data_IF_098015983251
#
_entry.id   IF_098015983251
#
_cell.length_a   1.000
_cell.length_b   1.000
_cell.length_c   1.000
_cell.angle_alpha   90.00
_cell.angle_beta   90.00
_cell.angle_gamma   90.00
#
_symmetry.space_group_name_H-M   'P 1'
#
loop_
_entity.id
_entity.type
_entity.pdbx_description
1 polymer ?
#
# COMPACT_ATOMS: atom_id res chain seq x y z
N UNK A 1 -17.86 18.69 -35.60
CA UNK A 1 -18.04 17.54 -34.75
C UNK A 1 -19.16 17.55 -34.00
N UNK A 2 -20.17 16.75 -33.58
CA UNK A 2 -21.12 16.87 -32.37
C UNK A 2 -20.23 16.14 -31.56
N UNK A 3 -20.23 17.02 -30.65
CA UNK A 3 -19.60 16.45 -29.11
C UNK A 3 -19.68 15.08 -28.57
N UNK A 4 -19.48 14.10 -28.18
CA UNK A 4 -19.81 13.05 -27.40
C UNK A 4 -20.38 13.86 -25.84
N UNK A 5 -21.72 12.33 -25.93
CA UNK A 5 -22.39 12.97 -24.75
C UNK A 5 -21.76 12.40 -23.68
N UNK A 6 -22.08 13.14 -22.14
CA UNK A 6 -21.62 12.83 -21.12
C UNK A 6 -22.01 11.36 -20.56
N UNK A 7 -23.17 11.35 -20.88
CA UNK A 7 -23.65 9.36 -21.27
C UNK A 7 -23.34 8.67 -21.51
N UNK A 8 -22.80 8.59 -22.88
CA UNK A 8 -21.24 7.92 -23.53
C UNK A 8 -20.54 8.01 -22.26
N UNK A 9 -19.45 8.91 -22.15
CA UNK A 9 -18.18 9.22 -21.22
C UNK A 9 -18.33 8.18 -19.61
N UNK A 10 -20.08 8.54 -18.97
CA UNK A 10 -20.02 7.78 -17.91
C UNK A 10 -20.05 6.30 -18.11
N UNK A 11 -21.07 5.93 -19.30
CA UNK A 11 -21.21 4.23 -19.38
C UNK A 11 -19.65 4.09 -20.31
N UNK A 12 -18.30 4.96 -20.23
CA UNK A 12 -17.32 3.90 -20.46
C UNK A 12 -16.92 4.10 -19.57
N UNK A 13 -16.54 4.81 -18.64
CA UNK A 13 -16.15 5.06 -17.13
C UNK A 13 -16.54 4.32 -16.08
N UNK A 14 -17.22 3.27 -16.55
CA UNK A 14 -18.29 2.79 -15.56
C UNK A 14 -17.59 0.93 -15.85
N UNK A 15 -17.29 1.12 -17.30
CA UNK A 15 -16.68 -0.51 -17.57
C UNK A 15 -15.55 -1.09 -16.86
N UNK A 16 -15.62 -2.58 -16.45
CA UNK A 16 -14.68 -2.93 -15.49
C UNK A 16 -12.81 -2.81 -16.35
N UNK A 17 -12.54 -2.18 -15.39
CA UNK A 17 -10.98 -1.85 -15.95
C UNK A 17 -10.37 -3.26 -16.80
N UNK A 18 -9.77 -4.35 -15.58
CA UNK A 18 -9.38 -5.35 -15.95
C UNK A 18 -10.19 -6.50 -16.87
N UNK A 19 -11.12 -6.51 -16.97
CA UNK A 19 -11.91 -7.32 -18.68
C UNK A 19 -12.17 -6.22 -19.66
N UNK A 20 -11.93 -5.01 -19.41
CA UNK A 20 -11.43 -3.97 -20.86
C UNK A 20 -10.05 -4.07 -21.19
N UNK A 21 -9.22 -4.70 -19.94
CA UNK A 21 -7.96 -4.66 -20.35
C UNK A 21 -7.70 -5.98 -21.39
N UNK A 22 -8.09 -7.38 -20.88
CA UNK A 22 -8.48 -8.63 -21.48
C UNK A 22 -9.18 -8.20 -23.01
N UNK A 23 -9.84 -7.79 -23.08
CA UNK A 23 -10.91 -7.70 -24.44
C UNK A 23 -9.74 -6.24 -25.19
N UNK A 24 -9.12 -5.79 -25.09
CA UNK A 24 -8.19 -5.14 -25.96
C UNK A 24 -7.06 -6.11 -25.92
N UNK A 25 -6.98 -7.24 -25.88
CA UNK A 25 -5.59 -7.99 -26.05
C UNK A 25 -4.23 -8.27 -24.86
N UNK A 26 -4.64 -7.69 -23.45
CA UNK A 26 -3.44 -7.92 -22.34
C UNK A 26 -3.74 -9.17 -21.67
N UNK A 27 -2.49 -9.95 -21.38
CA UNK A 27 -2.29 -10.72 -20.72
C UNK A 27 -2.29 -10.31 -18.94
N UNK A 28 -3.28 -10.86 -18.66
CA UNK A 28 -3.40 -10.07 -16.83
C UNK A 28 -2.94 -11.62 -16.10
N UNK A 29 -2.28 -11.27 -14.61
CA UNK A 29 -2.10 -12.04 -13.61
C UNK A 29 -2.54 -11.57 -12.52
N UNK A 30 -3.51 -12.49 -11.74
CA UNK A 30 -4.15 -11.53 -10.35
C UNK A 30 -3.05 -11.62 -9.84
N UNK A 31 -3.00 -10.81 -9.06
CA UNK A 31 -2.46 -11.07 -7.44
C UNK A 31 -3.16 -10.07 -6.18
N UNK A 32 -3.97 -10.71 -6.02
CA UNK A 32 -4.87 -10.35 -4.27
C UNK A 32 -5.95 -9.91 -5.17
N UNK A 33 -5.82 -8.53 -4.61
CA UNK A 33 -7.37 -7.48 -5.12
C UNK A 33 -6.87 -6.95 -6.52
N UNK A 34 -5.58 -7.20 -7.16
CA UNK A 34 -4.82 -6.78 -8.42
C UNK A 34 -4.76 -7.28 -9.36
N UNK A 35 -4.52 -6.56 -10.62
CA UNK A 35 -4.50 -7.04 -11.88
C UNK A 35 -2.91 -6.54 -12.17
N UNK A 36 -1.69 -7.64 -12.63
CA UNK A 36 -1.08 -7.04 -13.65
C UNK A 36 -0.53 -7.39 -14.83
N UNK A 37 0.07 -6.56 -15.70
CA UNK A 37 0.85 -6.77 -17.05
C UNK A 37 1.57 -6.01 -17.25
N UNK A 38 2.21 -6.03 -18.99
CA UNK A 38 3.37 -5.33 -18.94
C UNK A 38 2.83 -4.33 -19.42
N UNK A 39 3.96 -3.18 -19.23
CA UNK A 39 4.00 -1.48 -19.79
C UNK A 39 4.43 -1.59 -21.11
N UNK A 40 3.75 -0.48 -21.53
CA UNK A 40 4.23 -0.36 -23.00
C UNK A 40 6.28 0.03 -22.55
N UNK A 41 6.51 -0.36 -24.43
CA UNK A 41 7.91 -0.06 -24.29
C UNK A 41 8.60 -1.40 -24.09
N UNK A 42 8.22 -2.49 -23.95
CA UNK A 42 8.65 -4.27 -23.60
C UNK A 42 9.57 -3.69 -22.59
N UNK A 43 9.12 -4.72 -21.18
CA UNK A 43 9.37 -4.75 -19.75
C UNK A 43 9.59 -6.40 -19.88
N UNK A 44 10.21 -6.76 -19.61
CA UNK A 44 10.35 -8.36 -19.16
C UNK A 44 9.26 -8.90 -18.21
N UNK A 45 9.33 -8.16 -17.24
CA UNK A 45 8.36 -8.10 -15.89
C UNK A 45 7.16 -7.70 -15.97
N UNK A 46 6.15 -7.74 -15.81
CA UNK A 46 4.46 -7.42 -15.75
C UNK A 46 5.17 -6.27 -14.42
N UNK A 47 4.75 -4.61 -14.71
CA UNK A 47 5.14 -3.94 -13.53
C UNK A 47 3.77 -2.85 -13.58
N UNK A 48 2.82 -3.12 -14.66
CA UNK A 48 1.77 -1.83 -14.73
C UNK A 48 0.66 -2.81 -13.82
N UNK A 49 -0.01 -2.30 -12.82
CA UNK A 49 -1.08 -2.61 -11.68
C UNK A 49 -2.46 -2.07 -12.20
N UNK A 50 -3.56 -2.97 -12.39
CA UNK A 50 -5.05 -2.49 -12.49
C UNK A 50 -5.52 -2.58 -11.01
N UNK A 51 -6.34 -2.27 -10.51
CA UNK A 51 -7.19 -2.18 -9.55
C UNK A 51 -8.67 -1.85 -9.54
N UNK A 52 -9.01 -2.82 -9.77
CA UNK A 52 -10.36 -2.78 -10.63
C UNK A 52 -11.31 -2.10 -10.25
N UNK A 53 -11.30 -2.22 -8.23
CA UNK A 53 -12.45 -1.67 -7.56
C UNK A 53 -12.40 0.23 -7.49
N UNK A 54 -11.24 0.44 -7.69
CA UNK A 54 -11.18 1.74 -8.16
C UNK A 54 -10.87 2.31 -9.55
N UNK A 55 -11.12 1.72 -10.34
CA UNK A 55 -10.91 1.89 -11.41
C UNK A 55 -9.80 2.31 -12.11
N UNK A 56 -8.54 2.48 -11.71
CA UNK A 56 -7.30 2.96 -11.64
C UNK A 56 -6.51 1.85 -12.09
N UNK A 57 -5.34 2.46 -12.63
CA UNK A 57 -4.10 1.61 -12.78
C UNK A 57 -2.77 2.92 -13.25
N UNK A 58 -1.98 1.98 -12.82
CA UNK A 58 -0.22 2.76 -12.10
C UNK A 58 0.85 1.55 -13.14
N UNK A 59 1.99 2.40 -13.87
CA UNK A 59 3.09 1.27 -14.16
C UNK A 59 3.80 1.67 -13.07
N UNK A 60 4.13 0.89 -12.66
CA UNK A 60 5.22 0.77 -11.18
C UNK A 60 6.92 0.71 -11.57
N UNK A 61 7.18 0.68 -13.20
CA UNK A 61 8.15 0.54 -13.87
C UNK A 61 8.59 2.12 -14.57
N UNK A 62 7.32 2.94 -14.40
CA UNK A 62 7.74 4.30 -14.81
C UNK A 62 6.24 4.94 -14.40
N UNK A 63 6.46 6.45 -14.39
CA UNK A 63 5.44 7.24 -13.75
C UNK A 63 4.50 7.55 -14.45
N UNK A 64 3.47 6.71 -14.89
CA UNK A 64 2.35 6.36 -16.20
C UNK A 64 1.43 6.34 -14.68
N UNK A 65 -0.26 6.48 -14.89
CA UNK A 65 -1.09 6.18 -14.32
C UNK A 65 -2.57 7.23 -14.47
N UNK A 66 -3.56 6.03 -14.36
CA UNK A 66 -4.60 6.94 -15.30
C UNK A 66 -5.92 6.20 -14.71
N UNK A 67 -7.03 6.31 -14.69
CA UNK A 67 -8.74 6.14 -14.12
C UNK A 67 -9.37 5.75 -15.62
N UNK A 68 -10.08 4.55 -15.57
CA UNK A 68 -10.58 3.71 -16.50
C UNK A 68 -10.28 3.73 -17.97
N UNK A 69 -10.96 2.94 -19.05
CA UNK A 69 -10.92 2.27 -20.37
C UNK A 69 -9.80 3.15 -21.06
N UNK A 70 -10.72 4.48 -21.01
CA UNK A 70 -10.00 5.79 -22.20
C UNK A 70 -8.54 5.99 -21.58
N UNK A 71 -8.36 6.39 -20.37
CA UNK A 71 -6.66 6.40 -20.19
C UNK A 71 -5.74 5.56 -19.96
N UNK A 72 -6.50 4.17 -20.27
CA UNK A 72 -6.03 3.27 -20.10
C UNK A 72 -5.87 2.79 -21.82
N UNK A 73 -6.42 2.82 -22.39
CA UNK A 73 -6.15 3.01 -24.09
C UNK A 73 -5.16 3.70 -24.82
N UNK A 74 -5.54 5.15 -24.27
CA UNK A 74 -4.74 6.46 -24.40
C UNK A 74 -3.26 6.04 -24.25
N UNK A 75 -3.47 5.35 -23.02
CA UNK A 75 -1.42 5.04 -22.46
C UNK A 75 -1.20 3.71 -23.69
N UNK A 76 -1.70 2.80 -23.71
CA UNK A 76 -1.50 1.84 -24.74
C UNK A 76 -1.10 2.09 -25.80
N UNK A 77 -1.96 3.31 -26.53
CA UNK A 77 -1.82 3.31 -27.77
C UNK A 77 -0.73 4.65 -27.86
N UNK A 78 -0.74 5.55 -27.27
CA UNK A 78 0.38 6.96 -27.17
C UNK A 78 1.26 7.02 -26.24
N UNK A 79 1.46 6.15 -25.22
CA UNK A 79 2.02 6.24 -24.28
C UNK A 79 1.76 7.70 -22.96
N UNK A 80 0.30 8.17 -23.62
CA UNK A 80 0.17 9.43 -22.73
C UNK A 80 -1.59 9.12 -21.90
N UNK A 81 -1.59 8.77 -20.29
CA UNK A 81 -3.05 8.47 -19.62
C UNK A 81 -4.07 9.91 -19.93
N UNK A 82 -3.49 10.84 -20.59
CA UNK A 82 -4.59 12.13 -20.70
C UNK A 82 -4.65 12.58 -22.07
N UNK A 83 -5.74 11.85 -23.18
CA UNK A 83 -5.57 12.08 -24.47
C UNK A 83 -6.77 13.59 -24.39
N UNK A 84 -6.10 14.52 -25.83
CA UNK A 84 -7.28 15.68 -25.77
C UNK A 84 -7.18 15.65 -27.12
N UNK A 85 -8.30 16.33 -27.33
CA UNK A 85 -8.66 16.63 -28.93
C UNK A 85 -9.01 15.16 -29.53
N UNK A 86 -8.52 15.44 -30.70
CA UNK A 86 -8.85 14.07 -31.42
C UNK A 86 -8.41 12.88 -31.01
N UNK A 87 -7.06 12.83 -30.40
CA UNK A 87 -6.77 11.37 -29.15
C UNK A 87 -7.84 10.84 -28.49
N UNK A 88 -9.00 11.74 -27.77
CA UNK A 88 -9.68 11.62 -26.98
C UNK A 88 -10.89 11.28 -27.87
N UNK A 89 -11.31 11.93 -28.99
CA UNK A 89 -12.63 11.35 -29.27
C UNK A 89 -12.09 9.92 -29.95
N UNK A 90 -11.17 9.67 -30.72
CA UNK A 90 -10.35 8.47 -31.06
C UNK A 90 -10.37 7.06 -29.79
N UNK A 91 -10.06 7.71 -28.96
CA UNK A 91 -9.63 6.92 -27.64
C UNK A 91 -11.08 6.52 -27.36
N UNK A 92 -12.42 7.11 -27.09
CA UNK A 92 -13.57 6.85 -26.82
C UNK A 92 -14.70 6.01 -27.71
N UNK A 93 -14.18 6.23 -29.12
CA UNK A 93 -14.74 5.52 -30.30
C UNK A 93 -13.97 4.25 -30.04
N UNK A 94 -12.58 3.94 -29.49
CA UNK A 94 -11.73 2.78 -29.71
C UNK A 94 -12.47 2.01 -28.44
N UNK A 95 -12.78 2.22 -27.81
CA UNK A 95 -12.97 2.06 -26.08
C UNK A 95 -14.57 1.54 -26.19
N UNK A 96 -15.31 2.41 -26.98
CA UNK A 96 -16.93 1.71 -27.58
C UNK A 96 -16.80 0.29 -28.34
N UNK A 97 -15.76 0.69 -29.36
CA UNK A 97 -15.58 -0.23 -30.21
C UNK A 97 -15.38 -1.37 -29.55
N UNK A 98 -14.66 -1.46 -28.74
CA UNK A 98 -13.99 -3.02 -28.00
C UNK A 98 -14.78 -3.50 -26.76
N UNK A 99 -15.68 -2.55 -26.05
CA UNK A 99 -16.59 -2.80 -25.24
C UNK A 99 -17.88 -3.71 -26.06
N UNK A 100 -18.10 -2.73 -26.96
CA UNK A 100 -19.67 -2.86 -27.49
C UNK A 100 -20.61 -2.16 -26.96
N UNK A 101 -20.04 -0.48 -26.92
CA UNK A 101 -21.21 0.11 -26.16
C UNK A 101 -21.61 1.46 -27.09
N UNK A 102 -22.98 1.33 -27.14
CA UNK A 102 -23.20 2.76 -28.33
C UNK A 102 -22.55 3.85 -28.24
N UNK A 103 -22.16 5.06 -29.07
CA UNK A 103 -22.10 5.99 -28.91
C UNK A 103 -23.43 7.08 -29.24
N UNK A 104 -23.54 7.83 -28.07
CA UNK A 104 -24.67 8.68 -28.32
C UNK A 104 -23.82 10.29 -28.36
N UNK A 105 -23.73 11.18 -29.64
CA UNK A 105 -23.39 12.82 -29.67
C UNK A 105 -24.51 13.44 -28.53
N UNK A 106 -24.45 14.94 -28.34
CA UNK A 106 -25.45 15.65 -27.67
C UNK A 106 -26.55 16.02 -28.33
N UNK A 107 -25.93 16.33 -30.22
CA UNK A 107 -27.07 16.47 -31.02
C UNK A 107 -27.96 15.43 -31.30
N UNK A 108 -27.92 14.12 -30.16
CA UNK A 108 -28.98 13.00 -30.53
C UNK A 108 -28.58 11.82 -31.21
N UNK A 109 -27.48 12.34 -32.12
CA UNK A 109 -27.18 11.06 -33.08
C UNK A 109 -26.38 9.73 -31.96
N UNK A 110 -26.82 8.61 -32.74
CA UNK A 110 -26.61 7.46 -31.68
C UNK A 110 -25.40 6.60 -32.85
N UNK A 111 -24.47 6.21 -32.59
CA UNK A 111 -23.19 5.54 -33.42
C UNK A 111 -23.22 3.83 -32.68
N UNK A 112 -23.38 3.24 -33.79
CA UNK A 112 -23.26 1.63 -33.36
C UNK A 112 -22.48 1.28 -33.71
N UNK A 113 -21.03 0.69 -32.70
CA UNK A 113 -19.59 0.25 -33.04
C UNK A 113 -19.71 -1.24 -33.78
N UNK A 114 -19.00 -1.76 -34.62
CA UNK A 114 -19.00 -2.85 -35.47
C UNK A 114 -19.24 -3.92 -34.48
N UNK A 115 -18.52 -3.68 -33.40
CA UNK A 115 -18.64 -5.02 -31.99
C UNK A 115 -19.87 -5.01 -31.62
N UNK A 116 -20.63 -4.11 -31.48
CA UNK A 116 -22.19 -4.39 -30.62
C UNK A 116 -22.81 -5.57 -31.23
N UNK A 117 -23.41 -6.42 -30.87
CA UNK A 117 -23.89 -7.57 -30.60
C UNK A 117 -25.00 -7.58 -30.15
N UNK A 118 -25.81 -6.07 -29.50
CA UNK A 118 -26.59 -6.37 -28.80
C UNK A 118 -27.04 -5.70 -27.21
N UNK A 119 -25.50 -6.27 -26.41
CA UNK A 119 -25.25 -5.73 -24.81
C UNK A 119 -23.81 -5.73 -25.02
N UNK A 120 -22.99 -5.00 -24.05
CA UNK A 120 -21.64 -4.76 -23.73
C UNK A 120 -21.03 -6.26 -23.05
N UNK A 121 -19.72 -6.11 -24.17
CA UNK A 121 -18.76 -7.20 -24.39
C UNK A 121 -17.99 -7.10 -23.09
N UNK A 122 -17.89 -5.75 -22.03
CA UNK A 122 -17.19 -5.71 -21.00
C UNK A 122 -18.00 -5.46 -19.85
N UNK A 123 -18.24 -6.35 -19.01
CA UNK A 123 -18.76 -6.07 -18.01
C UNK A 123 -18.72 -4.83 -17.03
N UNK A 124 -19.97 -4.12 -16.62
CA UNK A 124 -19.94 -2.88 -15.53
C UNK A 124 -18.85 -3.47 -14.36
N UNK A 125 -18.11 -2.01 -14.04
CA UNK A 125 -17.07 -2.41 -13.10
C UNK A 125 -18.19 -2.49 -11.82
N UNK A 126 -17.65 -3.12 -10.90
CA UNK A 126 -17.85 -2.98 -9.62
C UNK A 126 -18.20 -1.64 -9.02
N UNK A 127 -18.78 -1.90 -7.97
CA UNK A 127 -19.47 -0.83 -7.22
C UNK A 127 -18.50 0.42 -7.16
N UNK A 128 -18.25 1.72 -7.58
CA UNK A 128 -17.07 2.62 -7.12
C UNK A 128 -17.23 2.49 -5.63
N UNK A 129 -15.88 2.17 -4.76
CA UNK A 129 -15.68 2.32 -3.48
C UNK A 129 -15.35 4.27 -3.86
N UNK A 130 -16.10 5.03 -3.55
CA UNK A 130 -15.85 6.53 -3.51
C UNK A 130 -14.94 6.50 -2.22
N UNK A 131 -13.66 6.19 -2.28
CA UNK A 131 -13.04 6.37 -1.07
C UNK A 131 -12.60 8.02 -1.37
N UNK A 132 -12.41 8.79 -0.40
CA UNK A 132 -11.49 10.44 -0.72
C UNK A 132 -10.62 10.30 -0.97
N UNK A 133 -10.01 10.77 -2.13
CA UNK A 133 -9.19 10.64 -2.57
C UNK A 133 -8.03 11.29 -1.32
N UNK A 134 -6.54 10.86 -1.55
CA UNK A 134 -5.48 10.53 -0.80
C UNK A 134 -5.04 11.83 -1.14
N UNK A 135 -5.17 13.00 0.01
CA UNK A 135 -4.24 14.30 -0.45
C UNK A 135 -2.71 14.42 -1.26
N UNK A 136 -1.90 15.43 -1.91
CA UNK A 136 -0.82 15.44 -1.76
C UNK A 136 0.15 15.23 -1.12
N UNK A 137 1.53 14.59 -1.06
CA UNK A 137 2.33 14.72 0.36
C UNK A 137 2.85 15.78 1.12
N UNK A 138 2.32 17.44 0.75
CA UNK A 138 2.78 18.32 1.26
C UNK A 138 1.69 18.76 2.55
N UNK A 139 0.36 18.24 1.65
CA UNK A 139 -0.72 18.49 2.10
C UNK A 139 -0.96 17.13 3.72
N UNK A 140 -0.18 16.34 3.35
CA UNK A 140 -0.48 15.02 4.21
C UNK A 140 0.57 15.18 5.75
N UNK A 141 1.73 15.91 4.91
CA UNK A 141 3.05 16.09 6.11
C UNK A 141 2.44 17.49 6.73
N UNK A 142 1.92 18.73 6.72
CA UNK A 142 1.51 19.33 7.54
C UNK A 142 0.12 19.64 8.79
N UNK A 143 -0.97 18.35 8.35
CA UNK A 143 -2.14 17.57 8.91
C UNK A 143 -1.25 17.07 9.69
N UNK A 144 0.16 16.15 9.46
CA UNK A 144 -0.14 14.75 10.32
C UNK A 144 1.07 15.57 11.25
N UNK A 145 2.10 16.29 10.86
CA UNK A 145 2.99 17.11 12.17
C UNK A 145 2.24 17.68 12.81
N UNK A 146 1.08 18.53 12.83
CA UNK A 146 -0.48 19.20 13.60
C UNK A 146 -0.80 18.00 14.22
N UNK A 147 -1.32 17.01 13.99
CA UNK A 147 -1.43 15.72 14.39
C UNK A 147 -0.52 15.12 15.66
N UNK A 148 -0.03 15.10 15.26
CA UNK A 148 1.29 14.28 16.16
C UNK A 148 1.98 15.06 17.55
N UNK A 149 1.28 16.74 17.63
CA UNK A 149 1.74 17.38 18.79
C UNK A 149 0.74 16.89 20.05
N UNK A 150 -0.35 16.13 19.94
CA UNK A 150 -1.64 15.91 20.48
C UNK A 150 -1.30 14.76 21.35
N UNK A 151 -0.11 13.95 20.45
CA UNK A 151 0.06 12.32 20.97
C UNK A 151 0.96 11.72 21.46
N UNK A 152 1.80 12.66 22.38
CA UNK A 152 2.95 11.93 22.83
C UNK A 152 3.53 10.78 23.41
N UNK A 153 4.02 10.26 23.14
CA UNK A 153 4.78 9.05 23.39
C UNK A 153 4.65 8.31 24.98
N UNK A 154 4.13 7.50 25.25
CA UNK A 154 3.70 6.95 26.46
C UNK A 154 4.73 6.33 27.30
N UNK A 155 4.91 6.37 28.40
CA UNK A 155 6.24 5.57 29.03
C UNK A 155 6.03 4.66 28.14
N UNK A 156 5.17 3.54 28.46
CA UNK A 156 5.15 2.27 28.10
C UNK A 156 5.76 1.86 26.50
N UNK A 157 4.59 2.50 26.11
CA UNK A 157 5.65 2.49 23.87
C UNK A 157 7.14 3.02 24.20
N UNK A 158 8.15 3.85 25.54
CA UNK A 158 8.85 4.42 24.82
C UNK A 158 10.27 3.56 25.69
N UNK A 159 9.36 2.89 26.85
CA UNK A 159 10.13 1.57 27.29
C UNK A 159 10.04 0.07 26.41
N UNK A 160 9.16 -0.03 25.37
CA UNK A 160 9.23 -0.63 24.39
C UNK A 160 10.25 -0.57 23.32
N UNK A 161 10.32 0.60 22.87
CA UNK A 161 11.94 1.14 22.51
C UNK A 161 13.12 0.78 22.86
N UNK A 162 13.19 1.32 24.11
CA UNK A 162 14.67 1.17 24.65
C UNK A 162 14.90 -0.52 25.13
N UNK A 163 13.62 -1.59 25.45
CA UNK A 163 13.88 -2.41 25.94
C UNK A 163 14.13 -3.41 24.60
N UNK A 164 13.00 -3.29 23.27
CA UNK A 164 13.36 -4.27 22.52
C UNK A 164 13.48 -4.07 20.85
N UNK A 165 13.60 -2.66 21.42
CA UNK A 165 14.10 -1.83 20.15
C UNK A 165 15.87 -1.82 20.05
N UNK A 166 16.39 -1.49 21.89
CA UNK A 166 17.26 -1.68 21.94
C UNK A 166 17.67 0.12 21.25
N UNK A 167 17.03 1.08 21.37
CA UNK A 167 17.07 2.39 20.95
C UNK A 167 17.47 3.47 21.99
N UNK A 168 18.39 4.67 21.72
CA UNK A 168 18.63 5.60 22.62
C UNK A 168 17.85 6.34 22.80
N UNK A 169 17.57 7.57 24.19
CA UNK A 169 16.32 8.43 23.93
C UNK A 169 17.04 9.58 22.71
N UNK A 170 18.02 9.81 21.86
CA UNK A 170 18.53 10.71 20.94
C UNK A 170 17.71 10.34 19.71
N UNK A 171 17.92 8.54 19.44
CA UNK A 171 17.15 8.22 18.72
C UNK A 171 15.28 8.24 18.39
N UNK A 172 14.82 7.71 19.94
CA UNK A 172 13.40 7.45 19.95
C UNK A 172 13.23 8.86 19.38
N UNK A 173 13.52 10.27 20.45
CA UNK A 173 13.13 11.52 19.95
C UNK A 173 13.36 11.75 18.93
N UNK A 174 14.55 11.65 17.66
CA UNK A 174 14.77 12.14 16.59
C UNK A 174 13.72 11.46 15.48
N UNK A 175 13.44 10.24 15.94
CA UNK A 175 12.53 9.22 14.79
C UNK A 175 10.78 9.77 14.89
N UNK A 176 10.67 10.71 16.38
CA UNK A 176 9.37 11.28 16.16
C UNK A 176 8.42 10.53 16.36
N UNK A 177 8.38 8.89 16.99
CA UNK A 177 7.22 8.28 17.56
C UNK A 177 6.10 8.85 18.10
N UNK A 178 4.78 8.39 18.10
CA UNK A 178 3.52 8.79 19.01
C UNK A 178 2.93 7.56 19.27
N UNK A 179 2.15 7.63 20.26
CA UNK A 179 1.16 6.77 20.87
C UNK A 179 -0.38 7.56 20.63
N UNK A 180 -0.66 6.49 19.72
CA UNK A 180 -2.42 6.56 19.65
C UNK A 180 -3.15 6.11 20.62
N UNK A 181 -3.62 6.44 21.87
CA UNK A 181 -4.01 6.15 22.53
C UNK A 181 -6.26 5.61 22.96
N UNK A 182 -6.50 4.74 23.03
CA UNK A 182 -8.31 4.21 23.00
C UNK A 182 -8.83 5.36 23.06
N UNK A 183 -8.53 6.38 24.09
CA UNK A 183 -9.59 7.17 24.36
C UNK A 183 -10.43 8.07 23.03
N UNK A 184 -11.64 7.28 22.87
CA UNK A 184 -12.50 8.42 21.91
C UNK A 184 -12.95 9.66 21.95
N UNK A 185 -13.25 10.18 22.66
CA UNK A 185 -13.47 11.72 23.14
C UNK A 185 -11.91 12.41 22.93
N UNK A 186 -10.79 12.24 23.57
CA UNK A 186 -9.92 12.76 23.23
C UNK A 186 -9.39 12.82 21.86
N UNK A 187 -9.45 11.73 21.22
CA UNK A 187 -9.11 11.86 19.67
C UNK A 187 -10.39 12.72 18.87
N UNK A 188 -11.21 12.59 19.21
CA UNK A 188 -12.53 13.65 18.45
C UNK A 188 -11.87 14.77 19.01
N UNK A 189 -11.43 15.47 20.05
CA UNK A 189 -10.93 16.63 20.60
C UNK A 189 -9.60 16.95 19.77
N UNK A 190 -8.55 15.87 19.68
CA UNK A 190 -7.81 16.01 18.44
C UNK A 190 -8.17 16.70 17.20
N UNK A 191 -9.38 16.21 16.57
CA UNK A 191 -8.98 16.56 15.27
C UNK A 191 -10.15 17.27 15.01
N UNK A 192 -10.82 17.95 15.92
CA UNK A 192 -11.21 19.27 16.33
C UNK A 192 -10.09 20.88 16.25
N UNK A 193 -9.19 20.30 17.06
CA UNK A 193 -8.07 21.22 17.23
C UNK A 193 -7.91 20.99 15.70
N UNK A 194 -7.58 20.12 15.14
CA UNK A 194 -6.13 20.14 13.90
C UNK A 194 -7.52 20.84 12.65
N UNK A 195 -8.64 20.75 12.99
CA UNK A 195 -9.87 21.13 12.29
C UNK A 195 -9.72 22.64 11.95
N UNK A 196 -9.83 23.55 13.52
CA UNK A 196 -9.80 24.30 13.73
C UNK A 196 -8.48 25.10 13.16
N UNK A 197 -7.61 24.90 12.89
CA UNK A 197 -6.68 25.45 12.57
C UNK A 197 -6.19 25.27 10.98
N UNK A 198 -6.35 24.21 10.44
CA UNK A 198 -6.15 23.84 9.38
C UNK A 198 -7.25 23.28 8.12
N UNK A 199 -8.53 23.47 9.17
CA UNK A 199 -9.27 23.03 7.81
C UNK A 199 -9.79 21.48 7.70
N UNK A 200 -11.02 21.26 7.55
CA UNK A 200 -11.51 20.06 7.20
C UNK A 200 -10.47 19.34 6.56
N UNK A 201 -10.31 17.89 7.41
CA UNK A 201 -9.28 16.72 6.70
C UNK A 201 -9.49 15.88 5.82
N UNK A 202 -10.55 16.19 5.01
CA UNK A 202 -10.84 15.51 3.98
C UNK A 202 -9.74 15.07 2.89
N UNK A 203 -9.52 13.62 2.99
CA UNK A 203 -8.59 13.11 2.08
C UNK A 203 -7.22 13.00 2.59
N UNK A 204 -7.14 13.10 4.10
CA UNK A 204 -6.17 13.15 5.30
C UNK A 204 -6.32 11.11 5.86
N UNK A 205 -5.86 10.50 5.66
CA UNK A 205 -5.52 8.75 6.10
C UNK A 205 -6.23 9.29 7.64
N UNK A 206 -6.54 8.17 7.82
CA UNK A 206 -6.81 8.36 9.59
C UNK A 206 -8.06 9.28 10.12
N UNK A 207 -8.46 10.33 9.25
CA UNK A 207 -9.29 11.17 9.88
C UNK A 207 -10.63 10.59 9.24
N UNK A 208 -11.47 10.29 9.87
CA UNK A 208 -13.01 10.46 9.11
C UNK A 208 -14.39 11.05 10.12
N UNK A 209 -15.29 11.18 8.69
CA UNK A 209 -16.50 11.76 9.16
C UNK A 209 -17.09 10.73 9.73
N UNK A 210 -17.80 10.66 11.09
CA UNK A 210 -18.57 9.65 11.59
C UNK A 210 -20.14 10.57 11.64
N UNK A 211 -20.99 9.11 11.55
CA UNK A 211 -22.52 9.76 12.19
C UNK A 211 -22.31 9.58 13.91
N UNK A 212 -22.96 10.76 14.51
CA UNK A 212 -23.12 11.01 15.40
C UNK A 212 -24.56 11.20 16.31
N UNK A 213 -24.98 10.40 16.91
CA UNK A 213 -26.28 10.76 17.50
C UNK A 213 -27.19 11.93 17.42
N UNK A 214 -26.31 13.11 17.32
CA UNK A 214 -27.06 14.32 17.29
C UNK A 214 -26.46 15.42 15.75
N UNK A 215 -24.86 15.18 16.05
CA UNK A 215 -24.42 15.82 14.76
C UNK A 215 -23.23 14.78 14.37
N UNK A 216 -23.02 14.98 13.10
CA UNK A 216 -21.89 14.03 12.67
C UNK A 216 -20.86 14.95 12.46
N UNK A 217 -19.92 14.07 12.74
CA UNK A 217 -18.12 14.32 13.87
C UNK A 217 -17.80 13.94 13.11
N UNK A 218 -16.08 14.91 13.05
CA UNK A 218 -14.65 14.77 12.65
C UNK A 218 -13.72 13.86 13.73
N UNK A 219 -13.73 12.74 13.52
CA UNK A 219 -12.43 12.16 14.68
C UNK A 219 -11.50 11.19 14.03
N UNK A 220 -10.53 10.89 14.91
CA UNK A 220 -9.05 9.71 14.47
C UNK A 220 -9.46 8.17 14.66
N UNK A 221 -9.49 7.20 13.87
CA UNK A 221 -9.60 6.09 13.80
C UNK A 221 -8.58 5.56 13.82
N UNK A 222 -8.58 4.27 14.58
CA UNK A 222 -7.34 3.23 14.46
C UNK A 222 -7.15 2.57 15.55
N UNK A 223 -7.23 1.69 15.88
CA UNK A 223 -6.16 0.33 17.35
C UNK A 223 -5.57 0.89 18.09
N UNK A 224 -5.10 1.77 19.35
CA UNK A 224 -4.30 1.94 19.96
C UNK A 224 -3.18 1.48 19.88
N UNK A 225 -1.78 2.25 20.09
CA UNK A 225 -0.63 1.47 19.48
C UNK A 225 0.38 2.67 19.30
N UNK A 226 1.36 2.43 18.90
CA UNK A 226 2.99 2.89 18.35
C UNK A 226 2.61 3.84 16.94
N UNK A 227 2.25 5.06 16.96
CA UNK A 227 2.17 5.68 15.91
C UNK A 227 3.59 5.75 15.04
N UNK A 228 3.92 5.29 13.92
CA UNK A 228 5.10 5.08 12.90
C UNK A 228 5.11 5.99 11.75
N UNK A 229 5.39 7.12 11.85
CA UNK A 229 5.73 8.24 10.65
C UNK A 229 6.43 7.28 9.30
N UNK A 230 5.64 7.76 8.31
CA UNK A 230 6.20 6.76 7.24
C UNK A 230 6.76 8.36 6.35
N UNK A 231 7.89 8.37 5.92
CA UNK A 231 8.48 9.68 5.47
C UNK A 231 8.82 9.50 3.98
N UNK A 232 8.35 10.21 3.09
CA UNK A 232 8.81 9.90 1.27
C UNK A 232 10.64 10.57 1.21
N UNK A 233 11.26 10.54 0.47
CA UNK A 233 12.48 11.30 -0.32
C UNK A 233 12.79 12.79 -0.07
N UNK A 234 11.20 13.48 0.50
CA UNK A 234 11.27 14.75 0.63
C UNK A 234 11.19 14.76 2.68
N UNK A 235 11.33 14.17 3.30
CA UNK A 235 10.51 14.42 4.02
C UNK A 235 9.38 14.62 4.48
N UNK A 236 8.77 14.28 3.52
CA UNK A 236 7.04 14.57 4.10
C UNK A 236 6.60 13.44 4.86
N UNK A 237 5.81 13.73 6.36
CA UNK A 237 5.35 12.33 6.48
C UNK A 237 3.86 11.84 5.58
N UNK A 238 3.71 10.85 4.79
CA UNK A 238 2.29 10.02 3.96
C UNK A 238 2.03 9.32 4.39
N UNK A 239 1.84 8.86 5.70
CA UNK A 239 1.01 8.43 6.53
C UNK A 239 1.48 7.46 7.48
N UNK A 240 0.76 6.94 8.44
CA UNK A 240 1.42 6.24 9.65
C UNK A 240 1.31 4.89 9.33
N UNK A 241 2.43 3.66 9.95
CA UNK A 241 2.06 3.00 10.43
C UNK A 241 1.77 2.57 12.09
N UNK A 242 0.43 2.17 12.13
CA UNK A 242 0.52 1.62 13.57
C UNK A 242 0.98 0.38 14.30
N UNK A 243 1.78 0.22 15.21
CA UNK A 243 1.98 -0.71 16.06
C UNK A 243 1.57 -0.79 17.15
N UNK A 244 0.40 -1.94 17.03
CA UNK A 244 -0.66 -2.31 18.28
C UNK A 244 -0.59 -2.56 19.23
N UNK A 245 -0.65 -2.08 20.38
CA UNK A 245 -0.01 -2.58 22.01
C UNK A 245 -0.67 -3.96 22.08
N UNK A 246 -1.64 -4.62 21.32
CA UNK A 246 -2.25 -5.78 21.77
C UNK A 246 -2.77 -5.90 19.45
N UNK A 247 -1.82 -7.28 19.36
CA UNK A 247 -2.59 -7.73 18.05
C UNK A 247 -3.69 -8.12 17.73
N UNK A 248 -3.92 -8.13 16.69
CA UNK A 248 -5.37 -8.72 16.30
C UNK A 248 -4.43 -10.00 15.93
N UNK A 249 -5.62 -11.18 16.03
CA UNK A 249 -5.45 -12.28 15.83
C UNK A 249 -6.40 -12.94 14.43
N UNK A 250 -5.37 -12.93 13.80
CA UNK A 250 -6.25 -13.93 12.51
C UNK A 250 -5.49 -15.24 12.31
N UNK A 251 -6.27 -16.05 11.69
CA UNK A 251 -6.44 -17.36 11.63
C UNK A 251 -5.71 -17.84 10.26
N UNK A 252 -4.70 -18.39 10.44
CA UNK A 252 -4.20 -19.36 8.74
C UNK A 252 -4.79 -20.95 9.07
N UNK A 253 -5.87 -20.95 7.93
CA UNK A 253 -6.08 -22.29 7.45
C UNK A 253 -5.65 -22.65 6.71
N UNK A 254 -5.36 -24.27 6.69
CA UNK A 254 -4.75 -25.31 5.70
C UNK A 254 -5.42 -26.23 5.82
N UNK A 255 -5.89 -26.48 4.31
CA UNK A 255 -7.51 -27.18 3.86
C UNK A 255 -8.70 -26.70 3.82
N UNK A 256 -9.64 -27.26 3.24
CA UNK A 256 -11.10 -26.97 3.03
C UNK A 256 -11.63 -26.79 3.56
N UNK A 257 -11.77 -26.32 5.09
CA UNK A 257 -12.29 -25.30 6.27
C UNK A 257 -12.66 -23.71 6.37
N UNK A 258 -13.36 -23.34 6.80
CA UNK A 258 -13.57 -21.93 6.86
C UNK A 258 -13.49 -21.52 8.83
N UNK A 259 -12.83 -20.49 9.00
CA UNK A 259 -13.16 -19.90 10.65
C UNK A 259 -14.21 -18.87 10.60
N UNK A 260 -15.34 -19.21 11.08
CA UNK A 260 -16.73 -17.99 11.23
C UNK A 260 -16.28 -17.73 12.63
N UNK A 261 -15.73 -16.05 12.77
CA UNK A 261 -15.90 -15.29 13.84
C UNK A 261 -17.39 -14.57 14.06
N UNK A 262 -17.88 -15.24 15.23
CA UNK A 262 -19.23 -15.36 15.42
C UNK A 262 -18.21 -15.97 17.42
N UNK A 263 -19.68 -15.83 18.24
CA UNK A 263 -20.03 -15.92 19.31
C UNK A 263 -20.90 -17.09 20.11
N UNK A 264 -20.07 -18.53 20.17
CA UNK A 264 -18.71 -19.03 20.03
C UNK A 264 -18.03 -19.41 18.35
N UNK A 265 -16.69 -19.37 18.00
CA UNK A 265 -16.35 -19.41 16.98
C UNK A 265 -16.43 -20.50 16.57
N UNK A 266 -16.91 -20.58 15.25
CA UNK A 266 -17.18 -22.11 14.77
C UNK A 266 -15.65 -22.21 13.55
N UNK A 267 -15.60 -23.58 13.39
CA UNK A 267 -15.03 -23.74 12.40
C UNK A 267 -15.54 -24.90 11.41
N UNK A 268 -16.17 -24.55 10.23
CA UNK A 268 -16.84 -25.64 9.42
C UNK A 268 -15.88 -26.02 7.86
N UNK A 269 -16.30 -27.14 7.35
CA UNK A 269 -16.01 -28.17 6.57
C UNK A 269 -16.73 -27.26 5.45
N UNK A 270 -15.49 -26.68 4.20
CA UNK A 270 -16.74 -25.80 3.09
C UNK A 270 -16.86 -27.14 2.10
N UNK A 271 -16.99 -28.38 2.29
CA UNK A 271 -17.33 -29.39 1.30
C UNK A 271 -18.72 -29.86 1.64
N UNK A 272 -18.77 -30.55 2.55
CA UNK A 272 -19.76 -30.88 3.96
C UNK A 272 -20.55 -30.00 4.48
N UNK A 273 -20.65 -28.44 4.46
CA UNK A 273 -20.91 -27.30 5.68
C UNK A 273 -21.43 -27.45 6.90
N UNK A 274 -20.36 -29.15 7.40
CA UNK A 274 -20.72 -29.39 8.56
C UNK A 274 -19.64 -28.36 9.67
N UNK A 275 -19.83 -28.46 11.22
CA UNK A 275 -19.29 -27.79 11.70
C UNK A 275 -18.64 -28.80 12.90
N UNK A 276 -17.30 -28.89 11.93
CA UNK A 276 -15.89 -29.39 12.31
C UNK A 276 -15.70 -28.81 14.26
N UNK A 277 -16.08 -27.90 14.48
CA UNK A 277 -15.53 -27.09 15.90
C UNK A 277 -16.11 -26.54 15.93
N UNK A 278 -16.65 -26.23 17.91
CA UNK A 278 -17.19 -24.66 18.06
C UNK A 278 -15.99 -24.99 19.36
N UNK A 279 -15.83 -23.29 19.71
CA UNK A 279 -15.24 -22.92 20.90
C UNK A 279 -14.66 -21.41 21.15
N UNK A 280 -13.84 -21.31 21.77
CA UNK A 280 -13.33 -20.20 22.27
C UNK A 280 -12.11 -19.69 21.33
N UNK A 281 -11.43 -18.20 21.09
CA UNK A 281 -10.10 -17.89 20.59
C UNK A 281 -9.00 -19.21 20.45
N UNK A 282 -8.72 -19.10 21.84
CA UNK A 282 -7.38 -19.55 23.14
C UNK A 282 -7.60 -21.34 22.78
N UNK A 283 -8.73 -21.90 21.97
CA UNK A 283 -8.72 -22.94 21.77
C UNK A 283 -8.45 -23.70 20.81
N UNK A 284 -8.68 -22.56 19.60
CA UNK A 284 -8.25 -22.74 17.88
C UNK A 284 -6.74 -22.82 17.89
N UNK A 285 -5.97 -22.78 18.54
CA UNK A 285 -4.78 -22.71 18.21
C UNK A 285 -3.77 -24.17 17.54
N UNK A 286 -2.99 -24.11 16.85
CA UNK A 286 -2.74 -25.32 16.25
C UNK A 286 -3.04 -26.42 16.24
N UNK A 287 -4.88 -26.46 16.27
CA UNK A 287 -5.82 -27.44 16.13
C UNK A 287 -5.79 -28.45 14.30
N UNK A 288 -5.84 -29.57 14.72
CA UNK A 288 -5.63 -30.47 13.18
C UNK A 288 -7.25 -30.82 13.19
N UNK A 289 -7.74 -31.29 12.50
CA UNK A 289 -8.95 -31.63 12.15
C UNK A 289 -8.98 -33.22 11.47
N UNK A 290 -9.60 -34.18 11.63
CA UNK A 290 -9.57 -35.74 11.03
C UNK A 290 -9.72 -35.50 9.38
N UNK A 291 -10.34 -34.20 8.88
CA UNK A 291 -10.10 -34.47 7.64
C UNK A 291 -8.54 -33.47 6.65
N UNK A 292 -7.47 -33.68 7.81
CA UNK A 292 -6.26 -33.42 7.55
C UNK A 292 -6.32 -31.94 7.21
N UNK A 293 -7.17 -30.80 7.70
CA UNK A 293 -7.37 -30.03 7.85
C UNK A 293 -6.24 -29.15 8.97
N UNK A 294 -5.89 -28.04 9.25
CA UNK A 294 -5.54 -27.17 10.46
C UNK A 294 -5.95 -25.80 10.32
N UNK A 295 -6.11 -25.82 11.71
CA UNK A 295 -6.12 -23.89 12.13
C UNK A 295 -4.73 -23.58 12.97
N UNK A 296 -4.19 -22.81 12.92
CA UNK A 296 -3.31 -21.55 13.64
C UNK A 296 -3.52 -20.21 13.86
N UNK A 297 -3.25 -20.01 14.86
CA UNK A 297 -3.09 -18.29 15.16
C UNK A 297 -2.21 -17.50 14.31
N UNK A 298 -2.81 -16.47 13.77
CA UNK A 298 -1.32 -15.01 12.92
C UNK A 298 -1.70 -14.25 14.09
N UNK A 299 -0.51 -13.85 14.86
CA UNK A 299 -0.93 -12.59 15.54
C UNK A 299 -0.18 -11.33 14.23
N UNK A 300 -1.05 -10.82 13.97
CA UNK A 300 -0.91 -9.10 13.20
C UNK A 300 -0.71 -8.15 14.30
N UNK A 301 0.70 -7.85 14.09
CA UNK A 301 0.97 -6.27 14.99
C UNK A 301 0.46 -4.81 14.41
N UNK A 302 1.08 -5.04 13.12
CA UNK A 302 0.99 -3.58 12.40
C UNK A 302 -0.44 -3.61 11.75
N UNK A 303 -1.19 -2.16 11.36
CA UNK A 303 -2.24 -1.76 10.56
C UNK A 303 -1.76 -0.09 10.07
N UNK A 304 -2.39 0.06 9.11
CA UNK A 304 -2.28 1.50 8.64
C UNK A 304 -2.87 2.84 9.05
N UNK A 305 -2.43 3.65 9.79
CA UNK A 305 -4.21 4.57 10.50
C UNK A 305 -4.71 5.14 9.17
N UNK A 306 -5.32 4.78 8.63
CA UNK A 306 -6.64 4.39 7.47
C UNK A 306 -7.59 3.98 7.71
N UNK A 307 -8.93 4.71 7.06
CA UNK A 307 -10.27 3.97 7.12
C UNK A 307 -11.21 4.35 6.17
N UNK A 308 -11.44 3.14 5.13
CA UNK A 308 -12.38 3.55 4.13
C UNK A 308 -13.71 3.72 4.93
N UNK A 309 -14.37 4.35 4.04
CA UNK A 309 -16.28 5.01 4.07
C UNK A 309 -16.96 3.39 4.48
N UNK A 310 -17.18 3.63 5.36
CA UNK A 310 -18.17 2.51 5.64
C UNK A 310 -19.10 3.03 6.50
N UNK A 311 -20.38 3.00 5.75
CA UNK A 311 -21.97 3.84 6.61
C UNK A 311 -22.70 3.02 7.52
N UNK A 312 -22.37 1.19 7.65
CA UNK A 312 -23.25 0.53 8.25
C UNK A 312 -22.50 0.33 9.71
N UNK A 313 -21.06 0.91 9.64
CA UNK A 313 -20.34 1.09 10.79
C UNK A 313 -20.29 3.15 11.16
N UNK A 314 -21.18 3.04 10.43
CA UNK A 314 -21.00 4.95 10.97
C UNK A 314 -20.14 5.96 9.93
N UNK A 315 -19.34 5.18 9.46
CA UNK A 315 -18.59 6.70 8.81
C UNK A 315 -18.59 6.54 7.09
N UNK A 316 -19.22 7.82 7.37
CA UNK A 316 -19.58 8.87 6.00
C UNK A 316 -18.59 8.90 5.08
N UNK A 317 -17.37 9.47 5.69
CA UNK A 317 -16.32 9.60 4.83
C UNK A 317 -15.07 9.50 5.57
N UNK A 318 -13.99 8.19 4.82
CA UNK A 318 -13.03 7.46 4.92
C UNK A 318 -12.11 8.14 4.01
N UNK A 319 -10.55 7.91 4.51
CA UNK A 319 -9.38 7.84 3.34
C UNK A 319 -8.28 6.79 3.39
N UNK A 320 -8.62 5.97 2.67
CA UNK A 320 -8.14 4.67 2.35
C UNK A 320 -5.87 5.22 2.65
N UNK A 321 -5.28 4.38 2.72
CA UNK A 321 -3.77 4.92 3.14
C UNK A 321 -2.82 5.24 1.36
N UNK A 322 -3.89 5.05 0.45
CA UNK A 322 -3.58 4.98 -0.99
C UNK A 322 -3.10 4.03 -1.58
N UNK A 323 -3.10 3.97 -3.19
CA UNK A 323 -2.67 2.77 -4.13
C UNK A 323 -2.37 3.58 -4.74
N UNK A 324 0.20 3.86 -4.59
CA UNK A 324 0.07 2.42 -3.76
C UNK A 324 0.53 2.88 -2.07
N UNK A 325 0.48 2.05 -1.13
CA UNK A 325 0.49 2.48 -0.07
C UNK A 325 2.01 3.12 0.06
N UNK A 326 2.13 4.16 1.22
CA UNK A 326 3.19 4.84 1.60
C UNK A 326 4.85 3.86 1.79
N UNK A 327 5.89 4.34 1.00
CA UNK A 327 7.45 3.76 1.45
C UNK A 327 7.33 4.77 2.78
N UNK A 328 8.64 4.04 3.46
CA UNK A 328 9.59 4.73 4.28
C UNK A 328 11.12 4.79 3.88
N UNK A 329 10.95 6.67 4.06
CA UNK A 329 12.90 6.63 3.98
C UNK A 329 13.15 7.05 5.37
N UNK A 330 14.18 5.74 5.80
CA UNK A 330 14.43 6.09 6.84
C UNK A 330 16.22 6.56 6.59
N UNK A 331 16.67 7.14 7.28
CA UNK A 331 18.09 7.67 7.46
C UNK A 331 18.79 7.90 8.60
N UNK A 332 20.29 7.73 8.72
CA UNK A 332 21.08 8.07 10.28
C UNK A 332 19.94 9.16 10.91
N UNK A 333 19.86 9.32 12.08
CA UNK A 333 19.76 9.90 12.92
C UNK A 333 20.28 11.25 12.67
N UNK A 334 21.30 11.17 12.86
CA UNK A 334 22.17 12.86 12.79
C UNK A 334 21.42 13.18 11.11
N UNK A 335 21.28 12.69 10.34
CA UNK A 335 20.98 13.33 9.11
C UNK A 335 19.24 13.83 9.10
N UNK A 336 18.30 12.66 9.76
CA UNK A 336 16.95 13.10 10.17
C UNK A 336 17.23 14.75 11.14
N UNK A 337 18.22 14.65 12.11
CA UNK A 337 18.15 15.63 12.54
C UNK A 337 18.40 17.06 12.18
N UNK A 338 19.05 17.14 10.74
CA UNK A 338 19.11 18.21 9.58
C UNK A 338 18.13 18.20 8.64
N UNK A 339 17.68 16.90 8.45
CA UNK A 339 16.32 17.13 7.13
C UNK A 339 15.17 17.37 7.42
N UNK A 340 15.09 18.77 6.37
CA UNK A 340 13.76 19.48 6.66
C UNK A 340 13.00 18.84 5.96
N UNK A 341 11.32 19.18 5.62
CA UNK A 341 10.10 18.65 5.03
C UNK A 341 10.33 19.57 3.62
N UNK A 342 10.50 18.69 2.63
CA UNK A 342 10.64 19.55 0.81
C UNK A 342 11.54 19.44 0.77
N UNK A 343 12.88 18.97 1.49
CA UNK A 343 14.70 18.95 1.07
C UNK A 343 14.55 17.46 0.29
N UNK A 344 15.20 17.30 -0.76
CA UNK A 344 15.42 16.43 -1.24
C UNK A 344 16.31 15.59 -0.55
N UNK A 345 16.22 13.89 -0.55
CA UNK A 345 17.31 13.17 0.39
C UNK A 345 18.82 13.18 -0.13
N UNK A 346 19.13 13.59 -1.64
CA UNK A 346 20.04 14.05 -2.17
C UNK A 346 20.88 15.02 -1.96
N UNK A 347 19.94 16.07 -1.14
CA UNK A 347 20.92 17.14 -0.50
C UNK A 347 21.22 16.94 0.60
N UNK A 348 21.38 16.23 1.76
CA UNK A 348 21.52 16.00 2.82
C UNK A 348 21.57 14.73 3.07
N UNK A 349 22.44 13.74 2.40
CA UNK A 349 23.34 12.72 2.28
C UNK A 349 23.92 11.92 1.00
N UNK A 350 25.08 11.10 0.79
CA UNK A 350 25.03 10.51 -0.06
C UNK A 350 23.87 9.35 -0.29
N UNK A 351 23.75 9.39 -1.42
CA UNK A 351 22.47 8.42 -1.70
C UNK A 351 23.19 7.59 -3.20
N UNK A 352 24.17 7.67 -2.76
CA UNK A 352 24.89 6.51 -4.58
C UNK A 352 24.90 5.05 -3.98
N UNK A 353 24.46 4.55 -2.44
CA UNK A 353 24.39 3.26 -2.51
C UNK A 353 22.56 3.31 -1.39
N UNK A 354 21.54 2.89 -1.74
CA UNK A 354 20.45 2.65 -1.11
C UNK A 354 20.28 0.99 -0.63
N UNK A 355 19.14 0.75 0.58
CA UNK A 355 18.77 -0.69 0.64
C UNK A 355 17.03 -0.33 0.45
N UNK A 356 16.72 -1.44 0.16
CA UNK A 356 15.65 -1.52 0.14
C UNK A 356 15.17 -3.15 1.62
N UNK A 357 14.24 -2.84 2.56
CA UNK A 357 13.93 -3.51 3.22
C UNK A 357 12.38 -3.29 3.43
N UNK A 358 12.55 -4.49 5.12
CA UNK A 358 10.93 -4.68 5.51
C UNK A 358 10.93 -3.99 6.47
N UNK A 359 9.74 -2.69 6.80
CA UNK A 359 9.52 -2.20 8.27
C UNK A 359 10.12 -0.93 8.69
N UNK A 360 9.33 -0.03 8.96
CA UNK A 360 9.83 1.34 9.71
C UNK A 360 10.73 1.04 10.22
N UNK A 361 10.62 0.66 12.00
CA UNK A 361 11.48 0.38 12.47
C UNK A 361 12.89 -0.12 12.36
N UNK A 362 12.91 -1.58 11.52
CA UNK A 362 14.02 -1.68 10.98
C UNK A 362 14.56 -0.85 9.91
N UNK A 363 14.66 -0.24 9.42
CA UNK A 363 15.37 0.90 8.58
C UNK A 363 15.77 2.01 9.44
N UNK A 364 14.96 2.70 10.29
CA UNK A 364 15.42 3.31 11.16
C UNK A 364 16.86 3.07 12.17
N UNK A 365 16.96 1.83 12.55
CA UNK A 365 17.80 0.68 12.86
C UNK A 365 18.80 1.13 12.09
N UNK A 366 18.93 0.38 11.28
CA UNK A 366 19.82 -0.45 10.23
C UNK A 366 20.41 1.24 9.23
N UNK A 367 19.78 2.36 9.23
CA UNK A 367 20.31 3.41 8.70
C UNK A 367 21.47 3.62 9.75
N UNK A 368 20.76 4.03 10.39
CA UNK A 368 22.26 4.58 11.91
C UNK A 368 23.24 3.38 12.06
N UNK A 369 22.79 2.14 11.71
CA UNK A 369 24.92 1.33 11.47
C UNK A 369 24.55 1.08 10.40
N UNK A 370 24.56 1.45 9.23
CA UNK A 370 24.60 1.37 8.04
C UNK A 370 25.36 3.25 7.39
N UNK A 371 24.90 4.17 7.68
CA UNK A 371 24.83 4.97 7.58
C UNK A 371 24.39 5.17 6.08
N UNK A 372 23.76 4.88 5.59
CA UNK A 372 22.72 4.85 4.34
C UNK A 372 21.40 4.59 4.19
N UNK A 373 21.13 5.38 3.11
CA UNK A 373 19.33 5.04 3.11
C UNK A 373 18.96 3.93 3.15
N UNK A 374 17.70 3.72 3.58
CA UNK A 374 16.84 2.76 3.70
C UNK A 374 15.54 2.68 3.52
N UNK A 375 14.95 2.45 2.23
CA UNK A 375 13.61 2.32 1.50
C UNK A 375 13.44 1.39 2.02
N UNK A 376 11.72 1.34 2.90
CA UNK A 376 11.54 0.64 3.45
C UNK A 376 9.84 0.37 3.03
N UNK A 377 9.63 -1.17 2.76
CA UNK A 377 7.96 -0.93 3.02
C UNK A 377 7.36 -2.18 3.57
N UNK A 378 6.03 -1.90 4.11
CA UNK A 378 4.99 -2.78 5.10
C UNK A 378 5.40 -4.10 4.45
N UNK A 379 6.18 -5.02 4.60
CA UNK A 379 6.21 -6.38 3.27
C UNK A 379 6.77 -6.56 2.55
N UNK A 380 8.00 -7.61 2.54
CA UNK A 380 8.62 -7.19 1.09
C UNK A 380 7.75 -7.68 -0.11
N UNK A 381 6.38 -8.03 0.13
CA UNK A 381 5.49 -8.54 -1.50
C UNK A 381 5.32 -6.90 -2.26
N UNK A 382 5.09 -6.39 -1.07
CA UNK A 382 5.08 -4.47 -1.31
C UNK A 382 6.62 -3.85 -2.22
N UNK A 383 7.65 -4.39 -2.65
CA UNK A 383 8.58 -3.78 -2.80
C UNK A 383 8.51 -2.52 -4.13
N UNK A 384 7.81 -3.35 -4.98
CA UNK A 384 7.26 -2.49 -5.94
C UNK A 384 7.35 -0.78 -5.69
N UNK A 385 6.60 -0.81 -4.82
CA UNK A 385 6.01 0.62 -4.19
C UNK A 385 7.81 1.62 -4.25
N UNK A 386 8.99 0.80 -3.89
CA UNK A 386 10.81 1.46 -4.06
C UNK A 386 11.18 1.91 -5.50
N UNK A 387 10.56 1.23 -6.22
CA UNK A 387 10.72 1.76 -7.97
C UNK A 387 10.57 3.05 -7.68
N UNK A 388 9.64 4.03 -7.76
CA UNK A 388 9.59 4.63 -8.01
C UNK A 388 10.81 5.65 -7.23
N UNK A 389 10.76 6.18 -6.11
CA UNK A 389 11.61 6.51 -4.86
C UNK A 389 13.07 6.34 -5.24
N UNK A 390 13.67 4.91 -5.63
CA UNK A 390 14.83 4.78 -6.67
C UNK A 390 14.85 4.92 -7.65
N UNK A 391 14.08 5.17 -8.68
CA UNK A 391 14.42 5.81 -9.53
C UNK A 391 14.23 7.15 -9.76
N UNK A 392 13.96 7.70 -8.90
CA UNK A 392 14.02 9.77 -8.51
C UNK A 392 15.29 9.72 -8.31
N UNK A 393 15.75 8.69 -7.05
CA UNK A 393 17.35 8.84 -6.50
C UNK A 393 18.16 8.74 -7.27
N UNK A 394 17.69 8.00 -8.41
CA UNK A 394 19.22 7.56 -8.88
C UNK A 394 20.28 6.74 -8.24
N UNK A 395 20.61 5.91 -7.80
CA UNK A 395 21.63 5.67 -6.85
C UNK A 395 22.33 4.91 -7.92
N UNK A 396 23.71 4.59 -7.36
CA UNK A 396 24.47 3.17 -8.41
C UNK A 396 23.80 1.97 -7.83
N UNK A 397 23.88 1.73 -6.82
CA UNK A 397 23.48 0.27 -6.23
C UNK A 397 22.44 0.52 -5.02
N UNK A 398 21.62 -0.70 -5.14
CA UNK A 398 20.54 -1.01 -4.51
C UNK A 398 20.45 -1.97 -3.48
N UNK A 399 20.81 -2.61 -2.50
CA UNK A 399 21.17 -3.43 -1.85
C UNK A 399 19.59 -4.01 -1.28
N UNK A 400 19.63 -4.97 -1.34
CA UNK A 400 17.92 -6.07 -0.77
C UNK A 400 18.51 -6.15 1.10
N UNK A 401 17.61 -5.84 1.71
CA UNK A 401 18.43 -6.01 2.85
C UNK A 401 16.92 -6.55 3.84
N UNK A 402 16.69 -7.98 3.05
CA UNK A 402 15.59 -8.48 4.08
C UNK A 402 15.61 -9.44 5.22
N UNK A 403 14.77 -9.34 5.77
CA UNK A 403 14.83 -10.51 7.42
C UNK A 403 15.46 -11.91 6.44
N UNK A 404 16.20 -12.77 7.95
CA UNK A 404 16.94 -13.54 7.14
C UNK A 404 15.96 -15.03 7.07
N UNK A 405 14.86 -14.85 8.01
CA UNK A 405 13.26 -15.67 8.14
C UNK A 405 12.67 -15.96 6.74
N UNK A 406 13.08 -14.43 6.24
CA UNK A 406 12.37 -14.25 5.15
C UNK A 406 13.04 -15.44 3.63
N UNK A 407 14.45 -15.67 4.05
CA UNK A 407 14.59 -16.34 2.78
C UNK A 407 15.20 -17.20 3.24
N UNK A 408 14.96 -17.97 4.53
CA UNK A 408 15.11 -19.68 4.99
C UNK A 408 13.66 -20.24 4.69
N UNK A 409 12.58 -19.90 5.38
CA UNK A 409 10.90 -20.18 4.86
C UNK A 409 10.60 -20.45 3.51
N UNK A 410 10.62 -22.08 3.30
CA UNK A 410 9.97 -22.72 2.11
C UNK A 410 9.04 -22.78 1.68
N UNK A 411 7.78 -21.86 2.52
CA UNK A 411 6.64 -21.75 2.16
C UNK A 411 6.72 -19.66 2.25
N UNK A 412 6.20 -19.62 0.64
CA UNK A 412 5.71 -18.50 0.35
C UNK A 412 6.35 -17.01 0.70
N UNK A 413 7.37 -17.08 1.63
CA UNK A 413 8.69 -15.54 1.93
C UNK A 413 9.63 -15.62 1.28
N UNK A 414 10.79 -16.68 1.34
CA UNK A 414 11.79 -17.13 0.16
C UNK A 414 11.25 -16.81 -1.50
N UNK A 415 10.09 -17.30 -1.80
CA UNK A 415 10.01 -16.87 -3.07
C UNK A 415 9.20 -15.45 -3.53
N UNK A 416 8.72 -14.66 -2.26
CA UNK A 416 8.90 -13.16 -2.10
C UNK A 416 9.98 -12.71 -2.99
N UNK A 417 11.35 -12.81 -2.21
CA UNK A 417 12.47 -12.25 -1.65
C UNK A 417 12.83 -12.54 -3.38
N UNK A 418 13.17 -14.02 -3.79
CA UNK A 418 13.37 -14.58 -5.06
C UNK A 418 12.87 -13.55 -6.29
N UNK A 419 11.62 -13.37 -5.98
CA UNK A 419 10.10 -12.77 -7.20
C UNK A 419 10.87 -11.75 -7.62
N UNK A 420 10.99 -10.88 -5.80
CA UNK A 420 11.55 -9.53 -6.19
C UNK A 420 13.36 -9.59 -6.74
N UNK A 421 13.97 -10.07 -6.39
CA UNK A 421 15.15 -9.94 -7.58
C UNK A 421 14.76 -10.15 -8.59
N UNK A 422 14.00 -10.95 -8.91
CA UNK A 422 14.13 -11.68 -10.34
C UNK A 422 13.36 -10.17 -11.44
N UNK A 423 12.19 -9.66 -10.95
CA UNK A 423 11.44 -8.82 -11.21
C UNK A 423 12.36 -7.35 -11.00
N UNK A 424 13.00 -7.09 -10.06
CA UNK A 424 13.49 -5.97 -10.13
C UNK A 424 14.98 -5.53 -10.76
N UNK A 425 15.60 -6.77 -10.91
CA UNK A 425 16.84 -6.77 -11.77
C UNK A 425 17.05 -6.15 -13.07
N UNK A 426 16.20 -6.42 -14.14
CA UNK A 426 16.22 -6.25 -15.37
C UNK A 426 15.77 -5.21 -15.06
N UNK A 427 14.87 -4.39 -14.51
CA UNK A 427 14.12 -2.83 -14.10
C UNK A 427 15.46 -1.71 -13.73
N UNK A 428 16.15 -2.03 -12.93
CA UNK A 428 16.99 -1.43 -12.48
C UNK A 428 18.84 -1.47 -13.23
N UNK A 429 18.89 -2.59 -13.94
CA UNK A 429 19.81 -2.48 -14.85
C UNK A 429 19.71 -1.57 -16.09
N UNK A 430 18.50 -1.76 -16.55
CA UNK A 430 17.83 -0.78 -17.86
C UNK A 430 18.33 0.57 -17.05
N UNK A 431 18.56 1.08 -16.03
CA UNK A 431 18.60 2.13 -15.94
C UNK A 431 20.07 2.24 -15.15
N UNK A 432 20.66 1.19 -15.68
CA UNK A 432 22.38 1.14 -15.00
C UNK A 432 22.73 1.35 -13.47
N UNK A 433 21.65 0.81 -12.61
CA UNK A 433 21.37 0.28 -11.44
C UNK A 433 21.89 -0.62 -11.01
N UNK A 434 23.06 -1.07 -10.16
CA UNK A 434 23.58 -2.50 -9.83
C UNK A 434 22.40 -2.87 -8.72
N UNK A 435 22.28 -4.19 -8.80
CA UNK A 435 21.33 -4.67 -7.67
C UNK A 435 22.23 -6.01 -7.16
N UNK A 436 21.99 -6.03 -5.76
CA UNK A 436 23.15 -6.43 -4.58
C UNK A 436 22.17 -7.17 -3.48
N UNK A 437 22.69 -8.28 -3.32
CA UNK A 437 21.71 -8.91 -1.75
C UNK A 437 22.72 -8.79 -0.74
N UNK A 438 22.03 -8.64 0.74
CA UNK A 438 22.95 -9.38 1.85
C UNK A 438 21.91 -10.00 2.27
N UNK A 439 22.68 -11.26 2.76
CA UNK A 439 22.51 -12.41 3.27
C UNK A 439 23.59 -13.05 4.78
N UNK A 440 22.62 -13.31 5.92
CA UNK A 440 23.43 -14.10 6.86
C UNK A 440 22.31 -14.96 7.45
N UNK A 441 22.88 -15.89 8.10
CA UNK A 441 22.52 -17.00 8.79
C UNK A 441 21.40 -17.00 9.73
N UNK A 442 20.15 -17.26 9.86
CA UNK A 442 18.81 -17.05 10.93
C UNK A 442 19.28 -17.29 12.27
N UNK A 443 20.23 -18.13 12.38
CA UNK A 443 20.64 -18.25 13.73
C UNK A 443 21.53 -17.34 14.65
N UNK A 444 22.22 -15.97 13.63
CA UNK A 444 23.39 -15.28 14.11
C UNK A 444 21.70 -13.97 14.75
N UNK A 445 20.54 -13.91 13.37
CA UNK A 445 20.22 -12.51 13.60
C UNK A 445 18.61 -13.06 12.71
N UNK A 446 17.27 -12.73 12.91
CA UNK A 446 16.09 -12.60 12.31
C UNK A 446 16.10 -11.79 11.60
N UNK A 447 15.75 -10.45 12.46
CA UNK A 447 15.65 -9.53 11.48
C UNK A 447 17.17 -8.84 11.09
N UNK A 448 16.99 -7.99 10.15
CA UNK A 448 18.43 -7.09 10.21
C UNK A 448 18.80 -6.02 10.75
N UNK A 449 18.14 -5.49 11.65
CA UNK A 449 18.05 -4.59 12.87
C UNK A 449 18.62 -5.58 13.85
N UNK A 450 18.07 -6.82 14.34
CA UNK A 450 18.51 -7.37 15.46
C UNK A 450 20.29 -7.80 14.58
N UNK A 451 21.07 -8.39 13.45
CA UNK A 451 21.92 -8.35 13.19
C UNK A 451 22.95 -7.06 13.37
N UNK A 452 22.42 -5.91 13.26
CA UNK A 452 23.64 -5.08 13.46
C UNK A 452 23.66 -4.24 14.79
N UNK A 453 22.21 -4.79 15.87
CA UNK A 453 22.33 -4.49 17.28
C UNK A 453 23.40 -5.48 17.69
N UNK A 454 23.68 -6.75 17.06
CA UNK A 454 24.41 -7.62 17.28
C UNK A 454 26.22 -7.89 17.25
N UNK A 455 26.31 -6.61 16.35
CA UNK A 455 27.63 -6.06 16.15
C UNK A 455 28.05 -6.94 15.26
N UNK A 456 27.37 -7.58 13.90
CA UNK A 456 27.47 -8.07 13.18
C UNK A 456 27.03 -7.22 11.56
N UNK A 457 27.78 -7.91 10.41
CA UNK A 457 27.25 -7.41 9.18
C UNK A 457 26.99 -8.70 8.05
N UNK A 458 26.20 -8.75 7.44
CA UNK A 458 25.69 -10.01 6.44
C UNK A 458 27.05 -9.45 5.29
N UNK A 459 27.10 -10.37 4.90
CA UNK A 459 28.04 -10.76 3.39
C UNK A 459 26.83 -10.16 2.05
N UNK A 460 27.48 -8.84 0.97
CA UNK A 460 26.48 -8.32 0.39
C UNK A 460 27.43 -9.49 -0.94
N UNK A 461 26.31 -9.50 -2.03
CA UNK A 461 26.60 -10.37 -3.29
C UNK A 461 25.81 -9.29 -4.18
N UNK A 462 26.82 -9.00 -5.31
CA UNK A 462 26.09 -8.39 -6.72
C UNK A 462 25.32 -9.54 -7.29
N UNK A 463 24.39 -9.27 -7.77
CA UNK A 463 23.30 -10.33 -8.79
C UNK A 463 23.62 -10.10 -9.82
#
# INVERSE_FOLDING_TARGET
MARISQTTIDRLEELDLADFAMQLGDQLKREGRHYYTYRNGGEKTPSLCITPEKRMWTAFGSTESGFGAISYFSYRKWNTPKPKGEQFIEAVEAVAQIAGVLIEYEDGKVVTPAAYTGAPRVKAAPQLIRENLKKDNPTLDRFFRRMMREFPLTVENTQHFRTKRQMNDRQIHTREYRSLFDNKTQRYQVADKVMKELGEPEGIPGFAFCKGSQFNYWTILGKAGILLPFRDIYNHITGFQIRYDRPNVNFKVDGNIKVIEKNPLQVIDLETSEILWEGTEDQLNHMKFENGASVSKKYRWYGWLASNPDPERGILKGTANGDPAPYHAAVPTEVLEHWHPGQHISEVMDTSTIWWGEGPIKGDISSDYTEELHLQVAGVSSWKILLEPTLKIKPKRVILGFDADSQSKDDSVGKAVLKCVQEAKPILNEKGIELAISIWPEEIAKGIDDLFLSGYKGQTFLL
#
